data_IF_461874069018
#
_entry.id   IF_461874069018
#
_cell.length_a   1.000
_cell.length_b   1.000
_cell.length_c   1.000
_cell.angle_alpha   90.00
_cell.angle_beta   90.00
_cell.angle_gamma   90.00
#
_symmetry.space_group_name_H-M   'P 1'
#
loop_
_entity.id
_entity.type
_entity.pdbx_description
1 polymer ?
#
# COMPACT_ATOMS: atom_id res chain seq x y z
N UNK A 1 10.99 4.24 1.35
CA UNK A 1 11.94 3.37 0.55
C UNK A 1 11.95 2.33 1.37
N UNK A 2 12.01 1.14 1.24
CA UNK A 2 11.63 -0.06 1.10
C UNK A 2 12.79 -1.30 1.18
N UNK A 3 13.17 -2.16 2.17
CA UNK A 3 13.48 -3.49 2.10
C UNK A 3 13.44 -4.04 1.27
N UNK A 4 12.57 -4.66 0.35
CA UNK A 4 12.17 -5.74 -0.41
C UNK A 4 11.23 -5.18 -1.48
N UNK A 5 11.23 -5.41 -2.13
CA UNK A 5 10.00 -5.67 -3.43
C UNK A 5 9.17 -5.65 -2.94
N UNK A 6 7.42 -5.00 -3.18
CA UNK A 6 6.63 -4.97 -2.84
C UNK A 6 5.60 -6.30 -3.22
N UNK A 7 6.27 -6.92 -4.39
CA UNK A 7 5.81 -8.05 -4.46
C UNK A 7 6.63 -9.39 -3.65
N UNK A 8 7.34 -8.97 -3.25
CA UNK A 8 8.08 -10.12 -2.20
C UNK A 8 7.30 -10.11 -0.44
N UNK A 9 7.24 -11.76 -0.62
CA UNK A 9 6.32 -12.13 0.94
C UNK A 9 7.19 -11.34 2.47
N UNK A 10 7.79 -10.95 2.34
CA UNK A 10 8.95 -10.29 3.15
C UNK A 10 8.44 -8.98 3.29
N UNK A 11 7.82 -8.23 2.09
CA UNK A 11 7.15 -6.69 2.54
C UNK A 11 6.15 -6.44 3.32
N UNK A 12 5.98 -5.50 4.23
CA UNK A 12 4.78 -5.28 4.57
C UNK A 12 3.70 -4.93 3.55
N UNK A 13 4.17 -4.23 2.77
CA UNK A 13 3.14 -3.86 1.20
C UNK A 13 2.45 -4.84 1.01
N UNK A 14 3.13 -6.23 0.84
CA UNK A 14 2.76 -7.26 0.08
C UNK A 14 1.83 -7.92 0.94
N UNK A 15 1.83 -8.09 2.73
CA UNK A 15 0.81 -8.53 3.42
C UNK A 15 0.13 -7.52 3.62
N UNK A 16 0.26 -6.14 3.73
CA UNK A 16 -1.25 -5.54 3.34
C UNK A 16 -1.95 -5.52 1.95
N UNK A 17 -1.46 -5.83 0.65
CA UNK A 17 -1.96 -5.82 -0.01
C UNK A 17 -2.99 -6.94 -0.37
N UNK A 18 -2.28 -8.53 0.33
CA UNK A 18 -2.65 -9.80 0.15
C UNK A 18 -3.50 -10.20 1.44
N UNK A 19 -3.17 -9.72 2.41
CA UNK A 19 -4.38 -10.00 3.50
C UNK A 19 -4.69 -8.82 4.57
N UNK A 20 -3.99 -7.98 4.72
CA UNK A 20 -4.64 -7.14 5.89
C UNK A 20 -5.51 -6.44 4.89
N UNK A 21 -5.81 -5.90 4.11
CA UNK A 21 -6.97 -4.90 3.66
C UNK A 21 -8.19 -6.04 2.94
N UNK A 22 -7.77 -7.34 2.08
CA UNK A 22 -9.15 -8.22 2.29
C UNK A 22 -9.38 -8.33 3.18
N UNK A 23 -8.79 -8.65 4.64
CA UNK A 23 -8.98 -8.90 5.49
C UNK A 23 -10.26 -7.89 6.53
N UNK A 24 -9.39 -7.33 6.88
CA UNK A 24 -10.04 -6.24 7.42
C UNK A 24 -11.01 -5.10 6.98
N UNK A 25 -10.67 -4.86 5.34
CA UNK A 25 -11.70 -3.54 4.94
C UNK A 25 -12.82 -4.50 4.47
N UNK A 26 -12.50 -5.58 3.28
CA UNK A 26 -13.41 -5.89 2.38
C UNK A 26 -14.65 -6.01 3.25
N UNK A 27 -16.18 -5.80 2.88
CA UNK A 27 -17.61 -5.98 3.34
C UNK A 27 -18.38 -7.20 2.54
N UNK A 28 -17.91 -8.17 3.14
CA UNK A 28 -18.11 -9.44 3.16
C UNK A 28 -20.00 -9.49 2.69
N UNK A 29 -20.85 -8.38 3.27
CA UNK A 29 -22.22 -8.30 3.46
C UNK A 29 -22.69 -8.00 2.25
N UNK A 30 -21.84 -7.37 1.40
CA UNK A 30 -21.96 -6.10 -0.04
C UNK A 30 -22.21 -7.46 -1.29
N UNK A 31 -23.25 -6.98 -2.14
CA UNK A 31 -23.62 -7.70 -3.76
C UNK A 31 -22.57 -8.17 -4.42
N UNK A 32 -21.58 -7.35 -4.03
CA UNK A 32 -20.40 -7.35 -5.57
C UNK A 32 -18.53 -7.34 -4.39
N UNK A 33 -18.15 -8.08 -5.12
CA UNK A 33 -16.80 -8.27 -4.55
C UNK A 33 -16.34 -7.26 -4.80
N UNK A 34 -14.88 -6.80 -3.88
CA UNK A 34 -14.09 -5.71 -3.95
C UNK A 34 -12.72 -5.59 -4.03
N UNK A 35 -12.03 -4.83 -4.59
CA UNK A 35 -11.08 -4.16 -4.44
C UNK A 35 -10.15 -3.06 -3.54
N UNK A 36 -9.27 -3.06 -2.62
CA UNK A 36 -8.71 -2.11 -2.11
C UNK A 36 -7.72 -1.36 -2.52
N UNK A 37 -7.89 -0.03 -2.59
CA UNK A 37 -6.53 0.69 -3.35
C UNK A 37 -5.91 1.49 -2.14
N UNK A 38 -4.83 1.84 -2.11
CA UNK A 38 -3.97 2.80 -0.80
C UNK A 38 -2.82 3.17 -1.61
N UNK A 39 -2.04 4.45 -1.01
CA UNK A 39 -1.23 4.33 -1.63
C UNK A 39 -0.17 4.19 -0.83
N UNK A 40 1.14 3.27 -1.74
CA UNK A 40 2.06 2.86 -0.76
C UNK A 40 2.66 3.20 0.23
N UNK A 41 2.58 4.74 0.40
CA UNK A 41 3.69 6.13 1.38
C UNK A 41 1.90 5.69 2.31
N UNK A 42 1.65 5.34 2.56
CA UNK A 42 0.19 5.02 3.85
C UNK A 42 0.85 4.09 4.68
N UNK A 43 1.90 2.97 4.46
CA UNK A 43 2.39 2.67 5.10
C UNK A 43 4.00 3.23 5.63
N UNK A 44 4.45 3.19 6.43
CA UNK A 44 5.76 3.90 6.84
C UNK A 44 6.52 3.51 7.78
N UNK A 45 6.29 2.26 8.03
CA UNK A 45 7.57 1.59 8.65
C UNK A 45 7.25 0.20 8.37
N UNK A 46 8.56 -0.84 8.73
CA UNK A 46 8.40 -2.09 8.66
C UNK A 46 7.77 -2.82 10.23
N UNK A 47 6.65 -4.09 10.11
CA UNK A 47 6.32 -4.62 11.29
C UNK A 47 7.65 -5.45 11.95
N UNK A 48 7.77 -5.44 12.95
CA UNK A 48 9.00 -6.42 13.56
C UNK A 48 8.05 -7.72 14.05
N UNK A 49 8.67 -8.69 14.05
CA UNK A 49 7.94 -10.17 14.68
C UNK A 49 8.54 -9.51 16.09
N UNK A 50 6.93 -9.67 17.01
CA UNK A 50 6.33 -9.60 18.39
C UNK A 50 5.11 -10.03 19.05
N UNK A 51 5.18 -8.82 19.96
CA UNK A 51 3.79 -8.74 20.36
C UNK A 51 3.35 -7.14 19.65
N UNK A 52 2.44 -7.36 18.72
CA UNK A 52 2.18 -5.78 18.54
C UNK A 52 1.14 -5.10 19.50
N UNK A 53 1.22 -3.95 19.56
CA UNK A 53 1.35 -2.58 20.81
C UNK A 53 0.35 -1.91 19.72
N UNK A 54 -0.27 -0.54 20.28
CA UNK A 54 -0.84 0.17 19.86
C UNK A 54 0.07 1.25 19.41
N UNK A 55 0.94 1.12 19.66
CA UNK A 55 2.36 2.28 19.05
C UNK A 55 2.67 1.23 17.75
N UNK A 56 3.31 0.31 17.46
CA UNK A 56 3.20 0.04 16.44
C UNK A 56 2.15 -0.41 14.95
N UNK A 57 0.60 0.15 15.58
CA UNK A 57 -0.14 0.88 14.85
C UNK A 57 -0.17 1.86 14.28
N UNK A 58 0.66 2.88 14.61
CA UNK A 58 0.81 3.86 14.55
C UNK A 58 2.27 4.27 13.73
N UNK A 59 2.87 3.45 14.24
CA UNK A 59 4.22 3.57 13.98
C UNK A 59 4.06 2.84 12.36
N UNK A 60 3.30 1.87 11.50
CA UNK A 60 2.97 1.09 10.52
C UNK A 60 2.31 1.67 9.92
N UNK A 61 1.16 2.71 10.27
CA UNK A 61 0.06 3.09 9.76
C UNK A 61 -0.76 4.36 10.54
N UNK A 62 0.07 6.00 10.44
CA UNK A 62 -0.11 6.79 11.33
C UNK A 62 -1.10 7.77 10.36
N UNK A 63 -1.58 7.45 9.22
CA UNK A 63 -2.80 8.26 8.75
C UNK A 63 -3.99 8.24 9.28
N UNK A 64 -4.69 8.95 9.70
CA UNK A 64 -6.15 8.56 9.62
C UNK A 64 -6.81 8.88 7.98
N UNK A 65 -7.78 7.66 7.61
CA UNK A 65 -8.16 7.70 5.89
C UNK A 65 -9.02 6.45 6.01
N UNK A 66 -10.41 7.42 6.27
CA UNK A 66 -11.53 6.73 5.81
C UNK A 66 -11.61 5.93 4.17
N UNK A 67 -12.47 4.84 4.08
CA UNK A 67 -12.37 4.38 2.80
C UNK A 67 -13.94 4.58 2.35
N UNK A 68 -13.76 5.35 1.32
CA UNK A 68 -14.90 5.38 0.26
C UNK A 68 -14.91 4.43 -1.14
N UNK A 69 -15.95 4.09 -1.69
CA UNK A 69 -16.21 3.20 -2.72
C UNK A 69 -17.29 3.43 -4.40
N UNK A 70 -16.70 3.16 -5.05
CA UNK A 70 -17.80 3.34 -6.42
C UNK A 70 -17.85 1.92 -6.98
N UNK A 71 -19.40 1.78 -6.81
CA UNK A 71 -19.55 0.35 -7.91
C UNK A 71 -19.21 0.08 -9.42
N UNK A 72 -18.47 -0.13 -10.33
CA UNK A 72 -18.29 -0.21 -11.53
C UNK A 72 -18.20 -1.81 -12.04
N UNK A 73 -17.99 -1.49 -13.60
CA UNK A 73 -18.10 -2.81 -14.31
C UNK A 73 -16.71 -3.29 -14.20
N UNK A 74 -16.51 -4.43 -13.92
CA UNK A 74 -14.89 -5.19 -13.89
C UNK A 74 -13.60 -4.73 -15.10
N UNK A 75 -14.79 -4.40 -16.03
CA UNK A 75 -13.44 -4.16 -17.16
C UNK A 75 -13.06 -2.08 -16.81
N UNK A 76 -13.37 -1.75 -16.06
CA UNK A 76 -12.90 -0.54 -15.54
C UNK A 76 -12.17 -0.51 -14.91
N UNK A 77 -13.08 -1.21 -13.75
CA UNK A 77 -11.65 -1.66 -12.26
C UNK A 77 -10.22 -1.95 -12.50
N UNK A 78 -9.97 -3.11 -13.73
CA UNK A 78 -9.20 -3.36 -14.66
C UNK A 78 -8.20 -2.55 -15.15
N UNK A 79 -8.62 -1.20 -14.98
CA UNK A 79 -7.59 -0.29 -16.24
C UNK A 79 -7.20 0.73 -14.60
N UNK A 80 -7.64 0.84 -13.65
CA UNK A 80 -7.54 1.84 -12.69
C UNK A 80 -6.25 1.87 -12.02
N UNK A 81 -5.58 1.13 -11.87
CA UNK A 81 -4.63 0.66 -10.88
C UNK A 81 -3.30 0.73 -11.98
N UNK A 82 -3.22 0.76 -13.05
CA UNK A 82 -2.32 0.62 -14.50
C UNK A 82 -2.29 2.13 -14.52
N UNK A 83 -3.52 3.30 -14.15
CA UNK A 83 -3.48 4.66 -14.40
C UNK A 83 -2.94 5.14 -13.48
N UNK A 84 -3.17 5.22 -12.05
CA UNK A 84 -2.81 5.53 -10.87
C UNK A 84 -1.28 5.41 -11.08
N UNK A 85 -0.95 4.14 -11.39
CA UNK A 85 0.70 4.21 -11.38
C UNK A 85 1.40 4.57 -12.62
N UNK A 86 0.39 5.51 -13.57
CA UNK A 86 1.13 5.76 -14.55
C UNK A 86 1.78 7.06 -14.29
N UNK A 87 0.79 8.28 -13.26
CA UNK A 87 1.42 9.30 -13.02
C UNK A 87 2.68 9.12 -12.42
N UNK A 88 3.15 10.32 -12.39
CA UNK A 88 4.63 10.96 -12.23
C UNK A 88 4.66 10.29 -10.35
N UNK A 89 5.47 9.34 -10.42
CA UNK A 89 5.32 9.27 -8.37
C UNK A 89 6.31 10.39 -8.16
N UNK A 90 5.94 11.41 -7.25
CA UNK A 90 6.53 12.69 -6.49
C UNK A 90 8.01 11.45 -5.98
N UNK A 91 8.85 11.63 -6.60
CA UNK A 91 10.44 11.04 -6.11
C UNK A 91 11.09 10.35 -6.88
N UNK A 92 12.04 11.27 -7.52
CA UNK A 92 12.94 10.73 -7.90
C UNK A 92 14.31 9.44 -7.28
N UNK A 93 13.43 8.74 -6.64
CA UNK A 93 14.35 7.50 -5.52
C UNK A 93 14.90 7.24 -6.42
N UNK A 94 16.30 7.54 -6.42
CA UNK A 94 17.57 6.45 -7.27
C UNK A 94 17.89 5.26 -6.38
N UNK A 95 18.01 4.18 -7.30
CA UNK A 95 17.75 3.01 -6.23
C UNK A 95 19.41 3.82 -5.60
N UNK A 96 20.12 2.95 -4.11
CA UNK A 96 21.16 3.00 -3.63
C UNK A 96 21.54 2.20 -4.51
N UNK A 97 23.22 2.57 -4.19
CA UNK A 97 23.98 1.47 -4.60
C UNK A 97 23.85 0.21 -4.51
N UNK A 98 24.04 -0.75 -4.83
CA UNK A 98 24.54 -2.50 -4.68
C UNK A 98 26.04 -2.46 -4.94
N UNK A 99 26.27 -1.65 -3.87
CA UNK A 99 27.89 -1.75 -3.08
C UNK A 99 27.61 -2.66 -2.31
N UNK A 100 27.93 -3.85 -2.65
CA UNK A 100 28.07 -5.02 -1.75
C UNK A 100 29.29 -4.93 -1.09
N UNK A 101 29.61 -4.38 0.37
CA UNK A 101 30.81 -4.62 0.90
C UNK A 101 29.95 -5.61 2.19
N UNK A 102 29.73 -6.72 1.86
CA UNK A 102 29.14 -7.77 3.14
C UNK A 102 29.88 -7.59 3.90
N UNK A 103 30.85 -6.66 4.52
CA UNK A 103 31.58 -7.46 5.50
C UNK A 103 31.14 -7.43 6.50
N UNK A 104 30.29 -8.71 6.86
CA UNK A 104 29.92 -9.25 8.53
C UNK A 104 29.88 -8.38 9.46
N UNK A 105 31.10 -7.58 10.13
CA UNK A 105 31.44 -7.29 11.01
C UNK A 105 30.96 -5.42 11.03
N UNK A 106 30.25 -4.91 10.36
CA UNK A 106 29.73 -3.95 10.41
C UNK A 106 28.12 -4.06 10.58
N UNK A 107 27.65 -3.06 11.24
CA UNK A 107 26.29 -2.77 12.04
C UNK A 107 25.53 -2.48 10.26
N UNK A 108 24.59 -2.68 10.14
CA UNK A 108 23.22 -2.24 8.96
C UNK A 108 23.23 -0.73 9.39
N UNK A 109 23.18 -0.14 8.08
CA UNK A 109 22.86 1.42 8.27
C UNK A 109 22.89 2.09 7.18
N UNK A 110 22.83 3.54 7.31
CA UNK A 110 22.95 4.49 5.85
C UNK A 110 24.88 4.10 5.35
N UNK A 111 24.40 4.49 4.00
CA UNK A 111 25.94 4.19 3.80
C UNK A 111 25.78 5.89 2.18
N UNK A 112 25.90 6.87 2.66
CA UNK A 112 25.62 8.07 1.92
C UNK A 112 26.27 8.69 1.26
N UNK A 113 25.84 8.63 -0.54
CA UNK A 113 26.72 9.29 -1.57
C UNK A 113 26.16 10.18 -1.73
N UNK A 114 27.18 11.51 -1.60
CA UNK A 114 26.56 12.95 -2.03
C UNK A 114 27.70 13.84 -2.49
N UNK A 115 27.42 15.03 -2.94
CA UNK A 115 27.96 15.89 -3.97
C UNK A 115 29.39 15.86 -3.43
N UNK A 116 30.22 15.03 -2.20
CA UNK A 116 31.04 15.38 -1.54
C UNK A 116 31.83 13.49 -1.51
N UNK A 117 31.14 12.96 -2.18
CA UNK A 117 31.00 11.54 -2.47
C UNK A 117 30.61 10.29 -1.37
N UNK A 118 31.54 9.89 -0.76
CA UNK A 118 30.54 8.65 0.23
C UNK A 118 32.13 9.05 1.72
N UNK A 119 31.87 8.95 2.65
CA UNK A 119 32.54 9.50 4.17
C UNK A 119 31.56 10.33 5.13
N UNK A 120 30.70 10.73 4.44
CA UNK A 120 30.03 12.17 5.50
C UNK A 120 29.38 11.42 6.40
N UNK A 121 28.57 9.26 6.64
CA UNK A 121 28.19 9.05 7.95
C UNK A 121 29.30 9.18 8.68
N UNK A 122 28.72 9.09 10.13
CA UNK A 122 29.07 9.51 11.47
C UNK A 122 30.22 7.79 12.22
N UNK A 123 29.60 7.06 11.27
CA UNK A 123 30.15 5.37 11.78
C UNK A 123 29.78 4.48 10.13
N UNK A 124 30.99 3.56 10.32
CA UNK A 124 30.93 2.77 8.75
C UNK A 124 29.75 1.61 9.12
N UNK A 125 29.14 1.34 8.47
CA UNK A 125 27.83 0.88 8.14
C UNK A 125 27.98 -0.08 7.07
N UNK A 126 27.10 -1.36 7.39
CA UNK A 126 26.64 -1.73 6.04
C UNK A 126 25.64 -1.91 5.47
N UNK A 127 25.57 -1.42 3.80
CA UNK A 127 24.04 -0.78 3.40
C UNK A 127 23.03 -1.58 3.48
N UNK A 128 21.87 -1.14 3.94
CA UNK A 128 21.02 -1.63 3.85
C UNK A 128 20.12 -1.66 2.56
N UNK A 129 19.55 -2.79 1.62
CA UNK A 129 18.91 -2.51 0.50
C UNK A 129 17.51 -1.83 0.56
N UNK A 130 17.73 -0.90 -0.65
CA UNK A 130 16.26 -0.89 -0.95
C UNK A 130 15.67 -0.25 -2.02
N UNK A 131 14.19 -0.52 -2.52
CA UNK A 131 13.56 -1.34 -3.39
C UNK A 131 12.59 0.46 -3.44
N UNK A 132 12.17 0.44 -4.94
CA UNK A 132 11.27 1.16 -5.46
C UNK A 132 9.86 0.78 -5.08
N UNK A 133 8.79 1.75 -4.33
CA UNK A 133 7.47 1.17 -4.14
C UNK A 133 6.23 2.19 -5.32
N UNK A 134 5.37 1.30 -5.91
CA UNK A 134 4.48 2.26 -6.77
C UNK A 134 3.88 3.10 -5.88
N UNK A 135 3.43 4.37 -6.29
CA UNK A 135 2.26 5.41 -6.16
C UNK A 135 1.80 4.30 -5.02
N UNK A 136 0.94 3.89 -5.83
CA UNK A 136 -0.54 3.12 -4.91
C UNK A 136 -0.15 1.17 -5.27
N UNK A 137 -0.56 1.03 -4.55
CA UNK A 137 -0.77 -0.64 -4.40
C UNK A 137 -2.27 -0.83 -4.02
N UNK A 138 -2.61 -2.56 -4.29
CA UNK A 138 -4.21 -2.53 -4.38
C UNK A 138 -4.09 -3.97 -4.19
N UNK A 139 -5.11 -4.72 -3.12
CA UNK A 139 -5.55 -5.46 -3.25
C UNK A 139 -5.63 -6.63 -4.50
N UNK A 140 -5.44 -8.11 -4.98
CA UNK A 140 -5.52 -8.91 -5.63
C UNK A 140 -6.94 -8.44 -6.51
N UNK A 141 -6.99 -8.33 -7.55
CA UNK A 141 -8.36 -8.60 -8.26
C UNK A 141 -8.68 -10.18 -7.99
N UNK A 142 -10.22 -10.15 -8.31
CA UNK A 142 -11.05 -11.12 -7.73
C UNK A 142 -11.08 -11.91 -9.37
N UNK A 143 -10.82 -13.14 -9.11
CA UNK A 143 -11.13 -13.93 -10.22
C UNK A 143 -12.52 -14.66 -10.69
N UNK A 144 -12.73 -14.69 -11.55
CA UNK A 144 -14.01 -15.64 -12.55
C UNK A 144 -14.75 -14.45 -12.88
N UNK A 145 -14.76 -13.07 -12.58
CA UNK A 145 -15.35 -12.18 -13.42
C UNK A 145 -15.60 -12.16 -14.93
N UNK A 146 -16.62 -11.88 -15.24
CA UNK A 146 -16.98 -11.30 -16.85
C UNK A 146 -16.72 -9.84 -17.16
N UNK A 147 -16.02 -9.07 -18.14
CA UNK A 147 -15.81 -7.52 -18.55
C UNK A 147 -17.00 -6.58 -17.69
N UNK A 148 -18.30 -7.13 -17.54
CA UNK A 148 -19.54 -6.19 -17.46
C UNK A 148 -20.22 -6.59 -16.01
N UNK A 149 -19.28 -7.65 -15.02
CA UNK A 149 -19.99 -7.64 -14.10
C UNK A 149 -19.55 -6.35 -13.08
N UNK A 150 -20.20 -6.20 -12.04
CA UNK A 150 -20.22 -5.33 -11.32
C UNK A 150 -19.07 -5.63 -9.85
N UNK A 151 -17.99 -4.70 -9.45
CA UNK A 151 -17.25 -4.84 -8.43
C UNK A 151 -17.60 -3.37 -7.30
N UNK A 152 -16.96 -3.60 -6.50
CA UNK A 152 -16.83 -2.54 -5.77
C UNK A 152 -15.79 -1.99 -5.84
N UNK A 153 -14.80 -0.89 -6.28
CA UNK A 153 -13.53 0.04 -6.10
C UNK A 153 -13.69 0.49 -4.85
N UNK A 154 -12.81 0.05 -4.25
CA UNK A 154 -12.69 1.00 -2.50
C UNK A 154 -11.28 1.32 -2.65
N UNK A 155 -11.48 2.89 -1.53
CA UNK A 155 -10.35 3.70 -2.08
C UNK A 155 -10.09 4.42 -0.88
N UNK A 156 -9.48 5.14 -0.38
CA UNK A 156 -9.23 6.19 0.61
C UNK A 156 -9.43 7.48 -0.18
N UNK A 157 -10.52 8.26 0.74
CA UNK A 157 -11.15 9.26 0.66
C UNK A 157 -10.23 10.81 0.07
N UNK A 158 -9.06 10.24 0.86
CA UNK A 158 -7.77 11.36 0.77
C UNK A 158 -7.80 11.76 -0.95
N UNK A 159 -7.53 10.79 -1.66
CA UNK A 159 -7.62 10.50 -3.44
C UNK A 159 -8.38 11.19 -4.04
N UNK A 160 -10.17 11.01 -3.20
CA UNK A 160 -11.30 10.69 -4.08
C UNK A 160 -11.28 11.43 -5.71
N UNK A 161 -10.98 12.32 -5.72
CA UNK A 161 -10.85 13.53 -7.01
C UNK A 161 -10.55 12.98 -7.97
N UNK A 162 -9.10 12.09 -7.88
CA UNK A 162 -8.13 11.53 -8.62
C UNK A 162 -9.13 10.61 -9.41
N UNK A 163 -9.51 9.37 -8.15
CA UNK A 163 -10.54 8.13 -8.86
C UNK A 163 -11.73 8.68 -9.66
N UNK A 164 -12.36 9.55 -9.10
CA UNK A 164 -13.08 10.29 -9.96
C UNK A 164 -13.13 10.20 -10.95
N UNK A 165 -11.93 11.23 -11.49
CA UNK A 165 -11.43 12.15 -12.99
C UNK A 165 -11.20 10.46 -13.36
N UNK A 166 -10.41 9.70 -12.84
CA UNK A 166 -9.79 8.49 -14.04
C UNK A 166 -11.58 7.53 -14.40
N UNK A 167 -12.05 7.52 -13.24
CA UNK A 167 -13.35 6.92 -13.77
C UNK A 167 -14.07 7.32 -15.09
N UNK A 168 -14.51 8.65 -14.69
CA UNK A 168 -15.01 9.59 -15.66
C UNK A 168 -14.49 9.45 -17.20
N UNK A 169 -13.21 9.65 -17.07
CA UNK A 169 -12.88 9.44 -18.55
C UNK A 169 -12.40 8.03 -19.11
N UNK A 170 -12.59 6.66 -18.11
CA UNK A 170 -12.54 5.75 -18.87
C UNK A 170 -13.70 5.11 -18.52
N UNK A 171 -15.12 5.40 -18.30
CA UNK A 171 -16.36 5.53 -18.79
C UNK A 171 -16.95 6.38 -19.01
N UNK A 172 -17.15 7.53 -19.62
CA UNK A 172 -18.38 8.70 -19.81
C UNK A 172 -19.31 8.50 -20.05
N UNK A 173 -20.00 7.46 -20.15
CA UNK A 173 -21.56 7.33 -20.32
C UNK A 173 -21.96 7.24 -18.91
N UNK A 174 -21.21 6.97 -17.63
CA UNK A 174 -21.46 7.00 -16.67
C UNK A 174 -21.07 8.08 -15.80
N UNK A 175 -21.84 8.46 -14.24
CA UNK A 175 -21.46 9.41 -13.61
C UNK A 175 -21.22 8.93 -12.26
N UNK A 176 -20.12 8.57 -12.13
CA UNK A 176 -19.65 7.82 -10.74
C UNK A 176 -19.57 9.07 -9.53
N UNK A 177 -20.15 8.44 -8.32
CA UNK A 177 -19.80 9.38 -7.41
C UNK A 177 -19.21 8.07 -5.91
N UNK A 178 -18.50 8.56 -5.23
CA UNK A 178 -18.37 7.97 -4.17
C UNK A 178 -19.28 7.67 -2.97
N UNK A 179 -19.28 6.64 -1.91
CA UNK A 179 -19.66 6.96 -0.71
C UNK A 179 -18.94 6.11 0.13
N UNK A 180 -18.97 6.53 1.40
CA UNK A 180 -18.23 5.82 2.42
C UNK A 180 -18.22 4.66 2.59
N UNK A 181 -17.31 3.01 2.73
CA UNK A 181 -17.60 2.30 2.46
C UNK A 181 -17.83 1.23 3.68
N UNK A 182 -17.36 1.46 4.75
CA UNK A 182 -17.45 1.41 5.86
C UNK A 182 -17.44 1.83 7.60
N UNK A 183 -18.14 1.56 8.20
CA UNK A 183 -18.42 3.00 9.46
C UNK A 183 -17.32 2.56 10.55
N UNK A 184 -16.22 3.23 11.22
CA UNK A 184 -15.33 2.70 11.77
C UNK A 184 -14.37 1.87 11.89
N UNK A 185 -14.15 1.27 10.11
CA UNK A 185 -12.96 0.74 9.58
C UNK A 185 -12.22 1.77 8.18
N UNK A 186 -11.36 1.91 8.58
CA UNK A 186 -9.95 2.68 8.36
C UNK A 186 -8.94 2.28 8.57
N UNK A 187 -7.90 3.08 7.74
CA UNK A 187 -6.64 2.79 7.92
C UNK A 187 -5.59 2.72 9.46
N UNK A 188 -6.35 3.40 10.67
CA UNK A 188 -5.94 3.25 11.75
C UNK A 188 -5.95 2.06 12.46
N UNK A 189 -7.81 1.74 12.38
CA UNK A 189 -8.11 0.39 13.01
C UNK A 189 -8.05 -0.96 12.18
N UNK A 190 -7.35 -0.91 10.55
CA UNK A 190 -7.42 -2.27 9.68
C UNK A 190 -6.01 -3.26 10.46
N UNK A 191 -5.04 -2.28 11.40
CA UNK A 191 -4.16 -3.07 11.28
C UNK A 191 -4.67 -4.03 12.49
N UNK A 192 -5.05 -3.08 13.71
CA UNK A 192 -5.61 -4.31 15.02
C UNK A 192 -6.78 -4.86 14.67
N UNK A 193 -7.60 -4.89 13.62
CA UNK A 193 -8.57 -5.66 13.58
C UNK A 193 -7.95 -7.20 12.92
N UNK A 194 -6.98 -6.86 11.89
CA UNK A 194 -6.07 -8.16 11.17
C UNK A 194 -5.35 -8.50 12.26
N UNK A 195 -4.48 -8.03 13.34
CA UNK A 195 -3.92 -8.59 14.03
C UNK A 195 -4.28 -9.39 15.19
N UNK A 196 -5.49 -8.82 15.64
CA UNK A 196 -6.53 -9.52 16.78
C UNK A 196 -7.19 -10.95 16.31
N UNK A 197 -7.65 -10.91 14.90
CA UNK A 197 -7.77 -12.05 14.81
C UNK A 197 -7.07 -13.16 14.01
N UNK A 198 -6.01 -12.99 13.46
CA UNK A 198 -4.88 -13.55 13.36
C UNK A 198 -3.51 -13.91 13.50
N UNK A 199 -2.82 -13.21 14.67
CA UNK A 199 -1.62 -13.37 15.63
C UNK A 199 -1.96 -13.57 16.72
N UNK A 200 -1.30 -14.84 17.08
CA UNK A 200 -1.73 -15.22 18.82
C UNK A 200 -1.10 -14.95 19.95
N UNK A 201 -0.23 -13.65 19.64
CA UNK A 201 0.12 -12.58 20.74
C UNK A 201 -0.15 -11.33 19.88
N UNK A 202 -1.39 -10.82 20.84
CA UNK A 202 -1.68 -8.99 20.46
C UNK A 202 -1.88 -8.71 22.04
#
# INVERSE_FOLDING_TARGET
MFKYPYTDSRSVLNLVIKEVLPFSIIDKTRPYPAIVIVNGGSQRFDIIKGPFTVDDGYIVSPFPGDFVYATVPYKVAKKIFKILNKAPASGDDAPPPSAIDDSTTLTPGFVTKDDYGYGGDDWAHSPIPAFPTPAFVSSPLPAGLGDNDLIDVVWLAFFNKGILSILKNLDPANNYTSQPYRVGVNTITMWPIYVKANWSKC
#
